data_IF_235814356466
#
_entry.id   IF_235814356466
#
_cell.length_a   1.000
_cell.length_b   1.000
_cell.length_c   1.000
_cell.angle_alpha   90.00
_cell.angle_beta   90.00
_cell.angle_gamma   90.00
#
_symmetry.space_group_name_H-M   'P 1'
#
loop_
_entity.id
_entity.type
_entity.pdbx_description
1 polymer ?
#
# COMPACT_ATOMS: atom_id res chain seq x y z
N UNK A 1 -26.97 -20.66 -5.03
CA UNK A 1 -26.34 -20.06 -4.00
C UNK A 1 -27.35 -18.63 -3.98
N UNK A 2 -27.85 -18.41 -2.93
CA UNK A 2 -29.41 -17.19 -2.47
C UNK A 2 -28.35 -15.79 -2.46
N UNK A 3 -28.56 -15.15 -2.88
CA UNK A 3 -28.65 -13.42 -3.06
C UNK A 3 -28.19 -12.97 -1.52
N UNK A 4 -28.94 -13.60 -0.67
CA UNK A 4 -28.39 -13.27 0.89
C UNK A 4 -27.14 -13.65 1.43
N UNK A 5 -26.34 -14.91 0.98
CA UNK A 5 -25.39 -15.59 1.23
C UNK A 5 -24.18 -14.73 0.77
N UNK A 6 -24.11 -13.81 -0.77
CA UNK A 6 -23.37 -13.30 -1.48
C UNK A 6 -23.38 -12.06 -1.03
N UNK A 7 -24.07 -11.45 -0.14
CA UNK A 7 -24.60 -10.44 0.29
C UNK A 7 -23.61 -10.41 1.55
N UNK A 8 -24.13 -11.09 2.65
CA UNK A 8 -23.63 -11.46 3.38
C UNK A 8 -21.59 -11.79 3.37
N UNK A 9 -21.09 -12.24 2.24
CA UNK A 9 -19.84 -12.33 2.20
C UNK A 9 -18.96 -10.81 1.34
N UNK A 10 -19.89 -9.91 1.23
CA UNK A 10 -19.27 -8.64 0.94
C UNK A 10 -19.06 -7.86 2.51
N UNK A 11 -19.09 -8.49 3.60
CA UNK A 11 -18.92 -8.06 4.26
C UNK A 11 -17.09 -8.10 4.75
N UNK A 12 -16.46 -6.86 4.47
CA UNK A 12 -14.68 -6.74 4.54
C UNK A 12 -14.64 -6.81 6.02
N UNK A 13 -13.82 -7.93 6.02
CA UNK A 13 -13.17 -8.46 7.18
C UNK A 13 -12.23 -7.02 8.23
N UNK A 14 -12.71 -6.73 9.25
CA UNK A 14 -11.66 -5.66 10.11
C UNK A 14 -10.24 -5.55 9.77
N UNK A 15 -9.51 -7.32 9.74
CA UNK A 15 -8.44 -7.14 9.50
C UNK A 15 -7.51 -6.60 8.32
N UNK A 16 -8.74 -6.71 6.77
CA UNK A 16 -8.55 -5.87 5.74
C UNK A 16 -8.72 -4.66 5.78
N UNK A 17 -9.39 -4.15 6.37
CA UNK A 17 -9.53 -2.56 6.76
C UNK A 17 -8.76 -2.26 7.80
N UNK A 18 -8.04 -2.50 8.26
CA UNK A 18 -6.88 -2.69 8.90
C UNK A 18 -5.63 -2.41 8.17
N UNK A 19 -5.41 -3.37 7.27
CA UNK A 19 -4.40 -3.50 6.55
C UNK A 19 -4.33 -2.16 5.07
N UNK A 20 -5.49 -2.26 4.57
CA UNK A 20 -5.69 -1.12 4.09
C UNK A 20 -5.24 0.33 4.51
N UNK A 21 -5.59 0.77 5.84
CA UNK A 21 -5.19 1.64 6.33
C UNK A 21 -3.70 1.64 6.49
N UNK A 22 -2.89 0.89 6.90
CA UNK A 22 -1.63 0.68 6.82
C UNK A 22 -0.98 0.93 5.78
N UNK A 23 -1.32 0.23 5.22
CA UNK A 23 -1.02 0.78 3.68
C UNK A 23 -1.30 2.04 2.86
N UNK A 24 -2.42 2.74 3.48
CA UNK A 24 -2.59 4.26 3.09
C UNK A 24 -1.47 4.97 4.32
N UNK A 25 -1.38 5.00 5.35
CA UNK A 25 -0.59 5.47 6.12
C UNK A 25 1.16 5.53 5.52
N UNK A 26 1.14 4.25 5.31
CA UNK A 26 2.72 3.98 5.03
C UNK A 26 2.94 4.93 3.87
N UNK A 27 2.11 4.82 2.42
CA UNK A 27 1.93 5.58 1.77
C UNK A 27 2.33 6.83 1.78
N UNK A 28 1.40 7.59 2.45
CA UNK A 28 1.81 8.85 3.07
C UNK A 28 3.27 9.43 4.01
N UNK A 29 3.57 8.67 5.11
CA UNK A 29 5.11 8.30 5.46
C UNK A 29 6.04 8.90 4.17
N UNK A 30 6.19 7.76 3.28
CA UNK A 30 6.71 7.89 2.30
C UNK A 30 6.57 8.79 1.20
N UNK A 31 5.62 9.59 1.25
CA UNK A 31 5.18 10.74 0.08
C UNK A 31 5.82 11.86 1.16
N UNK A 32 5.85 11.95 2.21
CA UNK A 32 7.07 12.96 3.01
C UNK A 32 8.25 12.82 3.38
N UNK A 33 8.56 11.31 3.39
CA UNK A 33 10.16 10.96 3.12
C UNK A 33 10.61 12.04 1.89
N UNK A 34 9.89 11.31 0.92
CA UNK A 34 10.40 11.83 -0.40
C UNK A 34 10.54 13.27 -0.55
N UNK A 35 9.53 14.56 -0.39
CA UNK A 35 9.57 15.55 -0.07
C UNK A 35 10.48 16.07 0.82
N UNK A 36 10.46 15.58 2.05
CA UNK A 36 11.60 16.09 2.75
C UNK A 36 13.13 16.01 2.11
N UNK A 37 13.61 14.50 1.57
CA UNK A 37 14.59 14.53 1.11
C UNK A 37 14.51 15.39 -0.36
N UNK A 38 13.98 15.56 -0.74
CA UNK A 38 13.81 16.79 -2.03
C UNK A 38 14.27 18.19 -1.27
N UNK A 39 13.74 18.76 -0.37
CA UNK A 39 14.00 19.47 0.34
C UNK A 39 15.33 20.52 0.95
N UNK A 40 15.50 18.83 1.48
CA UNK A 40 16.94 19.32 2.32
C UNK A 40 18.02 18.53 1.52
N UNK A 41 18.42 17.66 0.81
CA UNK A 41 19.27 17.37 0.34
C UNK A 41 19.59 17.50 -1.28
N UNK A 42 20.91 18.06 -1.96
CA UNK A 42 21.23 17.77 -3.50
C UNK A 42 21.94 16.86 -3.63
N UNK A 43 21.67 16.19 -4.30
CA UNK A 43 22.31 15.15 -5.27
C UNK A 43 23.12 15.40 -7.05
N UNK A 44 24.39 14.91 -6.64
CA UNK A 44 25.15 15.43 -7.69
C UNK A 44 25.17 13.80 -8.56
N UNK A 45 24.80 12.68 -8.36
CA UNK A 45 24.35 11.70 -8.92
C UNK A 45 22.58 11.48 -9.67
N UNK A 46 22.25 11.70 -10.43
CA UNK A 46 21.11 11.62 -10.84
C UNK A 46 20.17 10.29 -10.71
N UNK A 47 20.72 8.89 -10.32
CA UNK A 47 19.96 8.04 -9.95
C UNK A 47 20.07 8.14 -8.55
N UNK A 48 20.80 8.68 -7.53
CA UNK A 48 20.06 9.16 -6.14
C UNK A 48 19.29 10.40 -6.24
N UNK A 49 19.53 11.07 -7.13
CA UNK A 49 17.83 12.03 -7.38
C UNK A 49 16.67 11.46 -7.78
N UNK A 50 16.74 10.67 -8.24
CA UNK A 50 15.69 10.26 -8.84
C UNK A 50 14.84 9.65 -7.70
N UNK A 51 15.63 9.03 -6.65
CA UNK A 51 15.06 8.01 -5.66
C UNK A 51 13.80 8.63 -4.84
N UNK A 52 13.92 10.17 -4.26
CA UNK A 52 13.00 11.21 -4.01
C UNK A 52 11.76 11.19 -4.68
N UNK A 53 11.81 11.32 -5.65
CA UNK A 53 10.59 11.44 -6.81
C UNK A 53 10.12 10.15 -6.91
N UNK A 54 10.59 8.98 -6.79
CA UNK A 54 10.11 7.88 -6.71
C UNK A 54 9.11 7.51 -5.29
N UNK A 55 9.81 7.93 -4.52
CA UNK A 55 9.27 7.82 -2.75
C UNK A 55 7.91 8.57 -3.54
N UNK A 56 8.12 10.05 -3.84
CA UNK A 56 6.73 10.95 -3.57
C UNK A 56 5.51 9.89 -4.94
N UNK A 57 5.87 9.89 -5.89
CA UNK A 57 5.02 9.11 -6.75
C UNK A 57 4.92 7.75 -5.96
N UNK A 58 5.34 6.89 -5.82
CA UNK A 58 5.36 5.59 -4.99
C UNK A 58 3.95 5.75 -3.67
N UNK A 59 4.36 6.64 -2.98
CA UNK A 59 3.30 7.25 -1.68
C UNK A 59 1.98 7.57 -2.13
N UNK A 60 1.99 8.43 -3.35
CA UNK A 60 0.48 8.72 -3.81
C UNK A 60 -0.23 7.06 -4.41
N UNK A 61 0.61 6.96 -5.22
CA UNK A 61 0.13 5.15 -5.74
C UNK A 61 -0.08 4.13 -4.32
N UNK A 62 0.94 4.28 -3.08
CA UNK A 62 0.48 3.49 -2.11
C UNK A 62 -0.95 3.87 -1.46
N UNK A 63 -1.30 5.03 -1.33
CA UNK A 63 -2.10 6.04 -0.46
C UNK A 63 -3.90 5.62 -1.17
N UNK A 64 -3.40 5.17 -2.97
CA UNK A 64 -4.53 5.00 -3.57
C UNK A 64 -4.87 3.75 -3.42
N UNK A 65 -3.84 2.83 -3.55
CA UNK A 65 -4.13 1.24 -3.41
C UNK A 65 -4.53 0.87 -2.08
N UNK A 66 -3.81 1.84 -0.70
CA UNK A 66 -4.18 1.18 0.28
C UNK A 66 -6.14 1.62 0.77
N UNK A 67 -6.30 3.04 0.24
CA UNK A 67 -7.86 2.94 -0.10
C UNK A 67 -8.35 1.54 -0.69
N UNK A 68 -7.79 1.43 -2.22
CA UNK A 68 -8.62 0.57 -2.95
C UNK A 68 -8.78 -0.80 -1.74
N UNK A 69 -7.81 -1.21 -1.34
CA UNK A 69 -7.54 -2.59 -0.27
C UNK A 69 -8.46 -2.34 0.88
N UNK A 70 -8.60 -1.41 1.72
CA UNK A 70 -9.53 -0.70 2.62
C UNK A 70 -11.06 -0.89 1.75
N UNK A 71 -11.42 -1.19 0.37
CA UNK A 71 -12.32 -1.21 0.06
C UNK A 71 -12.76 -2.81 -0.79
N UNK A 72 -11.63 -3.41 -0.16
CA UNK A 72 -11.66 -4.66 -0.78
C UNK A 72 -11.01 -5.34 -1.82
N UNK A 73 -10.93 -4.91 -2.66
CA UNK A 73 -9.92 -5.04 -4.12
C UNK A 73 -8.83 -5.98 -3.97
N UNK A 74 -9.27 -7.06 -4.43
CA UNK A 74 -8.14 -7.65 -4.95
C UNK A 74 -7.46 -7.35 -5.90
N UNK A 75 -7.09 -6.94 -7.18
CA UNK A 75 -6.20 -6.71 -7.70
C UNK A 75 -5.12 -5.42 -7.05
N UNK A 76 -5.70 -4.43 -6.64
CA UNK A 76 -5.45 -3.59 -5.69
C UNK A 76 -4.28 -4.14 -4.49
N UNK A 77 -4.47 -5.17 -3.91
CA UNK A 77 -4.10 -6.25 -2.80
C UNK A 77 -2.76 -6.74 -3.73
N UNK A 78 -2.72 -7.22 -4.63
CA UNK A 78 -1.76 -8.12 -5.64
C UNK A 78 -0.71 -7.02 -5.54
N UNK A 79 -1.31 -5.47 -6.20
CA UNK A 79 0.08 -4.62 -6.74
C UNK A 79 0.48 -3.87 -5.35
N UNK A 80 0.31 -4.31 -4.31
CA UNK A 80 0.01 -3.66 -3.08
C UNK A 80 1.18 -4.47 -2.21
N UNK A 81 1.11 -5.75 -2.70
CA UNK A 81 2.20 -6.64 -2.12
C UNK A 81 3.53 -6.47 -3.11
N UNK A 82 3.46 -6.36 -3.89
CA UNK A 82 4.54 -5.98 -4.77
C UNK A 82 5.32 -4.64 -4.75
N UNK A 83 4.41 -3.46 -5.03
CA UNK A 83 4.84 -2.62 -4.29
C UNK A 83 5.18 -1.66 -3.15
N UNK A 84 4.71 -2.38 -2.32
CA UNK A 84 4.88 -2.60 -0.73
C UNK A 84 6.00 -3.48 -0.25
N UNK A 85 6.01 -4.66 -1.24
CA UNK A 85 7.69 -5.20 -1.06
C UNK A 85 9.28 -4.59 -1.57
N UNK A 86 8.74 -3.69 -2.74
CA UNK A 86 9.33 -2.55 -2.92
C UNK A 86 10.29 -1.75 -2.29
N UNK A 87 8.92 -0.91 -1.81
CA UNK A 87 9.35 0.44 -1.33
C UNK A 87 9.24 -0.02 0.06
N UNK A 88 9.26 -1.16 1.11
CA UNK A 88 9.74 -1.44 1.85
C UNK A 88 10.74 -2.22 1.95
N UNK A 89 11.43 -3.04 1.10
CA UNK A 89 13.29 -3.28 1.51
C UNK A 89 14.05 -2.41 0.60
N UNK A 90 13.42 -1.65 -0.52
CA UNK A 90 14.25 -0.91 -0.89
C UNK A 90 14.48 0.52 0.10
N UNK A 91 12.82 0.87 0.53
CA UNK A 91 13.01 2.07 1.52
C UNK A 91 13.79 2.24 2.84
N UNK A 92 14.25 0.60 3.70
CA UNK A 92 15.07 0.29 4.31
C UNK A 92 16.79 0.55 3.93
N UNK A 93 16.71 -0.16 2.61
CA UNK A 93 18.53 0.23 2.20
C UNK A 93 18.59 1.82 1.96
N UNK A 94 17.33 2.57 1.40
CA UNK A 94 17.38 3.96 1.21
C UNK A 94 17.71 4.71 2.49
N UNK A 95 16.85 3.99 3.64
CA UNK A 95 17.21 4.75 4.82
C UNK A 95 18.38 4.79 5.41
N UNK A 96 19.08 3.64 5.36
CA UNK A 96 20.45 3.16 5.80
C UNK A 96 21.55 4.02 5.13
N UNK A 97 21.33 4.40 3.63
CA UNK A 97 22.01 4.99 2.87
C UNK A 97 21.98 6.89 3.06
N UNK A 98 20.60 7.24 3.56
CA UNK A 98 20.74 8.40 4.06
C UNK A 98 21.30 8.71 5.64
N UNK A 99 21.42 7.95 6.04
CA UNK A 99 22.15 7.90 7.76
C UNK A 99 23.90 7.91 7.33
N UNK A 100 24.01 7.48 5.92
CA UNK A 100 25.92 7.36 6.08
C UNK A 100 25.65 9.12 5.21
N UNK A 101 24.79 9.68 4.41
CA UNK A 101 24.56 11.17 4.34
C UNK A 101 24.60 11.96 4.87
N UNK A 102 24.43 11.46 6.08
CA UNK A 102 24.09 12.76 7.39
C UNK A 102 22.59 13.21 8.06
N UNK A 103 21.66 12.35 6.94
CA UNK A 103 20.57 13.25 7.15
C UNK A 103 19.32 11.51 8.07
N UNK A 104 19.10 11.71 9.65
CA UNK A 104 18.64 10.39 10.20
C UNK A 104 17.29 11.50 10.44
N UNK A 105 16.17 10.53 9.85
CA UNK A 105 14.76 10.61 10.27
C UNK A 105 14.45 9.99 10.49
N UNK A 106 13.39 9.54 11.86
CA UNK A 106 12.58 8.52 12.09
C UNK A 106 11.42 8.09 10.92
N UNK A 107 11.10 8.85 10.23
CA UNK A 107 10.22 8.20 9.39
C UNK A 107 10.66 7.82 8.25
N UNK A 108 11.88 7.56 7.47
CA UNK A 108 12.49 7.15 7.33
C UNK A 108 12.66 5.43 7.06
N UNK A 109 12.68 5.22 8.54
CA UNK A 109 12.63 3.90 9.26
C UNK A 109 11.16 3.33 9.31
N UNK A 110 10.26 4.34 9.98
CA UNK A 110 9.38 3.65 10.08
C UNK A 110 8.20 3.34 8.72
N UNK A 111 8.28 4.43 7.58
CA UNK A 111 7.71 4.21 6.52
C UNK A 111 7.75 2.29 6.28
N UNK A 112 9.03 2.07 5.69
CA UNK A 112 9.19 1.06 5.24
C UNK A 112 9.15 -0.10 6.34
N UNK A 113 9.06 -0.17 7.36
CA UNK A 113 8.42 -0.89 8.46
C UNK A 113 7.52 -1.12 8.30
N UNK A 114 6.32 -0.05 8.41
CA UNK A 114 5.03 0.23 8.84
C UNK A 114 4.45 -0.90 7.02
N UNK A 115 5.02 -0.38 5.83
CA UNK A 115 4.53 -0.68 4.99
C UNK A 115 4.71 -2.44 4.75
N UNK A 116 5.98 -2.91 5.24
CA UNK A 116 6.16 -4.43 5.53
C UNK A 116 5.36 -4.91 6.58
N UNK A 117 4.91 -4.50 6.93
CA UNK A 117 3.51 -5.09 8.44
C UNK A 117 2.62 -4.80 7.46
N UNK A 118 1.93 -3.99 6.79
CA UNK A 118 0.67 -3.64 5.86
C UNK A 118 0.82 -4.99 4.54
N UNK A 119 2.06 -4.89 3.97
CA UNK A 119 2.22 -6.34 3.09
C UNK A 119 1.84 -7.56 4.39
N UNK A 120 2.12 -7.87 5.12
CA UNK A 120 1.91 -9.19 6.22
C UNK A 120 -0.08 -9.60 5.80
N UNK A 121 -0.32 -8.41 6.67
CA UNK A 121 -1.36 -8.22 6.90
C UNK A 121 -2.50 -8.46 5.86
N UNK A 122 -2.49 -7.90 4.57
CA UNK A 122 -3.00 -7.60 3.39
C UNK A 122 -2.36 -9.67 2.28
N UNK A 123 -1.33 -9.91 2.74
CA UNK A 123 -1.31 -11.44 2.27
C UNK A 123 -1.92 -12.44 3.26
N UNK A 124 -2.28 -11.92 4.71
CA UNK A 124 -3.47 -12.72 5.63
C UNK A 124 -4.69 -12.56 4.90
N UNK A 125 -5.26 -11.33 4.56
CA UNK A 125 -6.03 -11.12 4.26
C UNK A 125 -6.56 -11.74 3.21
N UNK A 126 -5.22 -12.20 1.72
CA UNK A 126 -5.74 -12.28 0.06
C UNK A 126 -6.76 -13.60 0.03
N UNK A 127 -7.02 -14.45 0.61
CA UNK A 127 -7.85 -15.47 0.71
C UNK A 127 -9.45 -14.56 0.51
N UNK A 128 -9.28 -13.74 1.52
CA UNK A 128 -10.98 -13.15 1.80
C UNK A 128 -11.32 -12.29 0.60
N UNK A 129 -9.66 -11.95 0.56
CA UNK A 129 -10.32 -10.91 -0.52
C UNK A 129 -10.73 -11.36 -1.89
N UNK A 130 -10.10 -12.29 -2.25
CA UNK A 130 -10.29 -13.53 -3.38
C UNK A 130 -11.69 -13.45 -3.43
N UNK A 131 -12.47 -14.20 -2.35
CA UNK A 131 -13.89 -14.58 -1.97
C UNK A 131 -14.67 -13.28 -2.27
N UNK A 132 -14.49 -12.26 -1.61
CA UNK A 132 -15.09 -10.89 -1.49
C UNK A 132 -15.51 -10.63 -3.36
N UNK A 133 -14.07 -10.56 -3.97
CA UNK A 133 -14.42 -10.48 -5.39
C UNK A 133 -14.94 -11.33 -6.28
N UNK A 134 -14.92 -12.64 -6.10
CA UNK A 134 -15.66 -13.72 -6.75
C UNK A 134 -17.32 -13.14 -6.49
N UNK A 135 -17.84 -13.02 -5.23
CA UNK A 135 -18.60 -12.78 -4.98
C UNK A 135 -19.48 -10.97 -5.66
N UNK A 136 -18.54 -10.25 -5.80
CA UNK A 136 -18.67 -9.09 -6.65
C UNK A 136 -19.06 -9.45 -8.26
N UNK A 137 -18.55 -9.98 -8.82
CA UNK A 137 -18.96 -10.83 -9.87
C UNK A 137 -19.64 -11.35 -10.35
N UNK A 138 -20.40 -12.39 -9.39
CA UNK A 138 -21.56 -13.26 -8.91
C UNK A 138 -22.91 -12.18 -9.26
N UNK A 139 -22.73 -11.18 -8.10
CA UNK A 139 -23.86 -10.34 -8.03
C UNK A 139 -23.88 -9.20 -9.05
N UNK A 140 -22.89 -9.17 -9.84
CA UNK A 140 -22.50 -7.56 -11.29
C UNK A 140 -23.04 -8.51 -12.67
N UNK A 141 -22.98 -10.64 -12.53
CA UNK A 141 -23.45 -10.83 -13.51
C UNK A 141 -25.31 -11.40 -13.42
N UNK A 142 -25.48 -11.34 -12.18
CA UNK A 142 -26.87 -11.15 -11.80
C UNK A 142 -27.94 -9.56 -11.96
N UNK A 143 -27.05 -8.63 -12.38
CA UNK A 143 -27.46 -7.25 -12.89
C UNK A 143 -27.56 -6.44 -11.16
N UNK A 144 -26.91 -6.77 -10.22
CA UNK A 144 -26.63 -6.39 -8.80
C UNK A 144 -25.12 -5.83 -9.21
N UNK A 145 -25.08 -4.51 -9.22
CA UNK A 145 -23.63 -3.88 -9.35
C UNK A 145 -24.09 -3.31 -8.05
N UNK A 146 -22.97 -3.83 -7.20
CA UNK A 146 -22.97 -3.35 -5.74
C UNK A 146 -21.75 -2.81 -5.68
N UNK A 147 -21.18 -1.26 -5.87
CA UNK A 147 -20.29 -0.74 -5.20
C UNK A 147 -18.67 -1.11 -6.12
N UNK A 148 -18.78 -0.23 -7.40
CA UNK A 148 -17.76 -0.48 -7.93
C UNK A 148 -16.89 0.62 -7.53
#
# INVERSE_FOLDING_TARGET
MSIDADIAELRTPSLVRGAGALVSLAGMLTLLTGLQVLLTMRFRSPAFGAVPWAELAGGLVLLYLGTAVYRARFGAALATLGLGALFGIGGFVWAFLLVGMGLVSLVAFAAPALLLCACLATLVGLRDLRRIDAARRRLAEQGLAFGV
#
